data_IF_922331860470
#
_entry.id   IF_922331860470
#
_cell.length_a   1.000
_cell.length_b   1.000
_cell.length_c   1.000
_cell.angle_alpha   90.00
_cell.angle_beta   90.00
_cell.angle_gamma   90.00
#
_symmetry.space_group_name_H-M   'P 1'
#
loop_
_entity.id
_entity.type
_entity.pdbx_description
1 polymer ?
#
# COMPACT_ATOMS: atom_id res chain seq x y z
N UNK A 1 -5.21 1.37 -1.97
CA UNK A 1 -4.36 2.70 -1.89
C UNK A 1 -4.83 4.19 -1.97
N UNK A 2 -6.24 4.33 -2.97
CA UNK A 2 -6.51 5.16 -3.37
C UNK A 2 -6.70 6.47 -2.59
N UNK A 3 -7.59 6.12 -1.51
CA UNK A 3 -7.77 6.67 -0.37
C UNK A 3 -6.41 8.02 0.28
N UNK A 4 -5.58 6.84 -0.08
CA UNK A 4 -4.10 7.51 0.73
C UNK A 4 -3.77 8.40 -0.35
N UNK A 5 -3.83 8.81 -1.70
CA UNK A 5 -3.95 9.73 -2.61
C UNK A 5 -4.34 10.78 -2.28
N UNK A 6 -5.86 10.80 -2.03
CA UNK A 6 -7.01 11.66 -2.24
C UNK A 6 -6.29 12.38 -0.85
N UNK A 7 -6.26 11.95 0.41
CA UNK A 7 -5.57 12.21 1.19
C UNK A 7 -4.45 13.35 1.02
N UNK A 8 -3.19 13.07 0.23
CA UNK A 8 -2.09 13.07 0.26
C UNK A 8 -2.55 14.71 -0.66
N UNK A 9 -3.49 14.57 -1.58
CA UNK A 9 -3.74 15.89 -2.14
C UNK A 9 -4.20 17.10 -1.50
N UNK A 10 -5.24 15.88 -0.72
CA UNK A 10 -6.22 17.05 0.04
C UNK A 10 -5.26 18.18 1.31
N UNK A 11 -4.17 17.61 1.66
CA UNK A 11 -3.30 17.65 2.91
C UNK A 11 -2.72 18.74 1.70
N UNK A 12 -2.20 19.05 1.07
CA UNK A 12 -1.45 20.07 0.50
C UNK A 12 -2.13 20.81 -0.02
N UNK A 13 -3.54 20.98 -0.17
CA UNK A 13 -4.70 21.91 -0.79
C UNK A 13 -5.27 22.70 0.42
N UNK A 14 -5.50 21.95 1.50
CA UNK A 14 -5.82 22.75 2.62
C UNK A 14 -4.71 22.74 3.76
N UNK A 15 -3.54 22.66 3.08
CA UNK A 15 -2.32 22.59 4.55
C UNK A 15 -2.48 22.39 5.59
N UNK A 16 -3.49 21.27 5.58
CA UNK A 16 -3.95 20.49 7.03
C UNK A 16 -2.85 18.99 7.33
N UNK A 17 -2.41 18.71 8.31
CA UNK A 17 -2.66 17.26 8.37
C UNK A 17 -3.63 15.80 9.09
N UNK A 18 -3.25 14.65 8.32
CA UNK A 18 -4.28 13.81 8.70
C UNK A 18 -3.57 12.66 9.07
N UNK A 19 -3.99 11.52 9.93
CA UNK A 19 -4.19 10.91 10.70
C UNK A 19 -4.53 9.67 10.24
N UNK A 20 -4.12 8.45 9.36
CA UNK A 20 -5.53 7.50 9.02
C UNK A 20 -4.64 6.55 9.68
N UNK A 21 -5.59 5.77 10.41
CA UNK A 21 -5.66 4.14 10.92
C UNK A 21 -6.56 3.03 9.85
N UNK A 22 -5.64 2.06 9.43
CA UNK A 22 -6.27 1.25 8.67
C UNK A 22 -6.40 -0.17 8.56
N UNK A 23 -6.51 -1.36 8.35
CA UNK A 23 -6.17 -2.62 8.23
C UNK A 23 -6.63 -3.22 6.83
N UNK A 24 -5.65 -4.45 6.46
CA UNK A 24 -6.38 -5.05 5.29
C UNK A 24 -7.35 -5.98 5.98
N UNK A 25 -8.58 -6.33 4.71
CA UNK A 25 -9.59 -7.12 5.19
C UNK A 25 -9.31 -8.63 5.12
N UNK A 26 -7.83 -8.57 3.96
CA UNK A 26 -7.24 -10.24 3.99
C UNK A 26 -5.73 -10.19 3.52
N UNK A 27 -5.20 -10.73 3.63
CA UNK A 27 -3.64 -10.63 3.70
C UNK A 27 -3.26 -10.09 2.03
N UNK A 28 -2.73 -8.61 2.26
CA UNK A 28 -2.36 -8.19 1.06
C UNK A 28 -0.68 -7.61 0.68
N UNK A 29 -0.39 -7.79 -0.59
CA UNK A 29 0.92 -7.56 -0.85
C UNK A 29 1.01 -5.83 -1.32
N UNK A 30 1.63 -4.72 -0.80
CA UNK A 30 1.74 -3.85 -1.76
C UNK A 30 2.75 -3.72 -2.05
N UNK A 31 2.98 -3.51 -3.48
CA UNK A 31 4.16 -3.18 -4.39
C UNK A 31 4.47 -1.87 -4.00
N UNK A 32 5.76 -1.45 -3.96
CA UNK A 32 6.62 -0.05 -4.28
C UNK A 32 6.34 0.52 -5.51
N UNK A 33 5.87 1.62 -5.49
CA UNK A 33 5.89 2.47 -6.83
C UNK A 33 6.70 1.91 -7.91
N UNK A 34 7.94 1.89 -7.72
CA UNK A 34 8.84 1.49 -9.49
C UNK A 34 8.90 -0.06 -8.90
N UNK A 35 8.26 -0.44 -8.66
CA UNK A 35 8.23 -2.05 -8.53
C UNK A 35 7.46 -2.65 -10.05
N UNK A 36 8.32 -3.60 -9.99
CA UNK A 36 7.05 -3.92 -11.34
C UNK A 36 5.93 -5.39 -10.61
N UNK A 37 4.72 -5.29 -11.73
CA UNK A 37 4.09 -6.12 -10.91
C UNK A 37 4.00 -7.31 -10.89
N UNK A 38 5.00 -8.11 -11.99
CA UNK A 38 5.79 -9.30 -11.91
C UNK A 38 7.35 -9.55 -10.82
N UNK A 39 7.59 -8.64 -10.34
CA UNK A 39 8.06 -8.87 -8.54
C UNK A 39 7.54 -9.34 -7.77
N UNK A 40 6.06 -9.79 -7.86
CA UNK A 40 5.05 -10.41 -6.97
C UNK A 40 5.88 -11.78 -6.88
N UNK A 41 6.02 -12.36 -7.74
CA UNK A 41 6.30 -13.72 -7.94
C UNK A 41 7.97 -14.26 -7.41
N UNK A 42 8.41 -12.99 -7.06
CA UNK A 42 9.83 -13.00 -6.16
C UNK A 42 9.16 -14.37 -4.71
N UNK A 43 7.93 -13.82 -4.09
CA UNK A 43 7.92 -13.78 -2.43
C UNK A 43 6.76 -15.27 -2.59
N UNK A 44 6.96 -16.49 -2.57
CA UNK A 44 6.09 -17.17 -2.42
C UNK A 44 5.06 -17.43 -1.47
N UNK A 45 4.91 -16.56 -0.57
CA UNK A 45 3.64 -17.08 0.08
C UNK A 45 2.88 -15.95 -0.12
N UNK A 46 2.89 -14.81 -0.65
CA UNK A 46 2.11 -13.64 -1.21
C UNK A 46 1.53 -14.12 -2.34
N UNK A 47 1.84 -15.15 -2.65
CA UNK A 47 1.48 -15.49 -4.58
C UNK A 47 -0.11 -15.20 -4.65
N UNK A 48 -0.88 -15.57 -3.90
CA UNK A 48 -2.25 -15.95 -3.96
C UNK A 48 -3.23 -14.54 -3.06
N UNK A 49 -2.08 -13.87 -2.30
CA UNK A 49 -2.63 -12.75 -1.72
C UNK A 49 -3.10 -11.44 -2.89
N UNK A 50 -4.18 -10.45 -2.78
CA UNK A 50 -4.61 -9.44 -3.75
C UNK A 50 -2.92 -8.57 -3.88
N UNK A 51 -3.52 -8.14 -4.49
CA UNK A 51 -1.68 -7.28 -4.82
C UNK A 51 -2.39 -5.73 -5.31
N UNK A 52 -1.65 -4.62 -4.66
CA UNK A 52 -2.01 -3.40 -4.75
C UNK A 52 -0.72 -2.24 -4.99
N UNK A 53 -0.60 -1.12 -5.73
CA UNK A 53 0.54 -0.32 -5.57
C UNK A 53 0.27 0.80 -4.89
N UNK A 54 1.74 1.33 -4.12
CA UNK A 54 1.27 2.48 -3.22
C UNK A 54 2.43 3.32 -3.83
N UNK A 55 1.45 4.60 -3.33
CA UNK A 55 2.21 5.99 -4.12
C UNK A 55 3.67 6.01 -3.88
N UNK A 56 4.27 5.50 -2.75
CA UNK A 56 5.62 5.81 -2.40
C UNK A 56 6.57 4.27 -2.84
N UNK A 57 7.60 5.17 -2.76
CA UNK A 57 8.95 3.59 -3.04
C UNK A 57 8.82 2.71 -2.03
N UNK A 58 10.36 2.08 -2.21
CA UNK A 58 10.48 1.11 -1.40
C UNK A 58 10.08 -0.17 -1.97
N UNK A 59 10.42 -1.58 -1.01
CA UNK A 59 10.22 -2.78 -1.17
C UNK A 59 8.72 -3.36 -1.31
N UNK A 60 8.24 -4.43 -1.44
CA UNK A 60 7.19 -5.31 -1.50
C UNK A 60 6.81 -5.45 0.08
N UNK A 61 5.99 -5.02 0.96
CA UNK A 61 5.42 -5.26 1.84
C UNK A 61 4.16 -6.68 2.08
N UNK A 62 3.92 -7.30 2.65
CA UNK A 62 2.69 -8.21 3.11
C UNK A 62 1.81 -7.76 4.49
N UNK A 63 1.10 -7.53 4.24
CA UNK A 63 0.29 -6.92 5.52
C UNK A 63 -0.90 -7.88 5.92
N UNK A 64 -1.48 -8.49 7.44
CA UNK A 64 -1.94 -9.20 7.11
C UNK A 64 -2.79 -8.78 8.76
N UNK A 65 -2.31 -8.65 9.80
CA UNK A 65 -3.25 -8.45 11.29
C UNK A 65 -2.24 -7.70 11.71
N UNK A 66 -1.93 -6.11 10.90
CA UNK A 66 -1.46 -5.19 12.01
C UNK A 66 -2.30 -4.03 11.34
N UNK A 67 -2.25 -3.02 12.61
CA UNK A 67 -2.47 -1.42 12.25
C UNK A 67 -1.42 -1.16 11.34
N UNK A 68 -1.83 -0.10 10.40
CA UNK A 68 -1.26 0.41 9.50
C UNK A 68 -2.11 1.96 9.53
#
# INVERSE_FOLDING_TARGET
MAVDEVLLEWSAEEGCCCWRFYGWREPTLSLGYFQQYGQRWQHAASRDCPAVRRLTGGGAILHDRELT
#
